data_IF_736779531442
#
_entry.id   IF_736779531442
#
_cell.length_a   1.000
_cell.length_b   1.000
_cell.length_c   1.000
_cell.angle_alpha   90.00
_cell.angle_beta   90.00
_cell.angle_gamma   90.00
#
_symmetry.space_group_name_H-M   'P 1'
#
loop_
_entity.id
_entity.type
_entity.pdbx_description
1 polymer ?
#
# COMPACT_ATOMS: atom_id res chain seq x y z
N UNK A 1 -26.51 4.38 -4.43
CA UNK A 1 -25.34 2.78 -4.63
C UNK A 1 -25.03 2.48 -3.17
N UNK A 2 -25.14 1.57 -2.38
CA UNK A 2 -24.76 0.66 -1.10
C UNK A 2 -23.42 0.38 -1.38
N UNK A 3 -22.42 1.31 -0.71
CA UNK A 3 -21.11 1.03 -0.87
C UNK A 3 -20.79 -0.16 0.51
N UNK A 4 -20.00 -0.86 0.56
CA UNK A 4 -19.14 -1.70 1.58
C UNK A 4 -19.57 -1.13 2.93
N UNK A 5 -18.89 0.16 3.06
CA UNK A 5 -18.67 0.91 4.48
C UNK A 5 -20.54 1.48 4.94
N UNK A 6 -21.63 1.21 4.07
CA UNK A 6 -22.69 1.59 4.83
C UNK A 6 -23.72 -0.07 4.57
N UNK A 7 -22.71 -0.95 4.57
CA UNK A 7 -23.43 -1.85 4.80
C UNK A 7 -23.90 -2.71 6.28
N UNK A 8 -25.21 -2.88 6.29
CA UNK A 8 -25.14 -3.48 8.43
C UNK A 8 -26.28 -4.70 8.47
N UNK A 9 -25.60 -5.56 9.51
CA UNK A 9 -26.25 -6.48 9.79
C UNK A 9 -27.84 -6.27 9.34
N UNK A 10 -28.45 -7.66 8.36
CA UNK A 10 -29.55 -7.02 7.93
C UNK A 10 -30.31 -6.78 6.82
N UNK A 11 -28.88 -6.36 5.85
CA UNK A 11 -29.00 -6.00 4.18
C UNK A 11 -29.05 -6.96 3.52
N UNK A 12 -29.44 -6.87 2.73
CA UNK A 12 -29.50 -7.30 1.25
C UNK A 12 -28.79 -6.65 0.15
N UNK A 13 -27.57 -7.86 -0.41
CA UNK A 13 -27.11 -7.22 -1.72
C UNK A 13 -27.14 -8.05 -2.47
N UNK A 14 -26.62 -7.02 -3.72
CA UNK A 14 -27.11 -7.40 -4.98
C UNK A 14 -25.70 -6.47 -6.27
N UNK A 15 -24.89 -7.04 -6.00
CA UNK A 15 -23.93 -5.89 -6.89
C UNK A 15 -22.52 -6.69 -6.98
N UNK A 16 -21.23 -5.60 -7.81
CA UNK A 16 -20.39 -6.20 -8.13
C UNK A 16 -19.27 -5.95 -7.34
N UNK A 17 -17.98 -6.67 -6.50
CA UNK A 17 -17.36 -6.66 -5.91
C UNK A 17 -16.05 -7.18 -6.93
N UNK A 18 -14.43 -6.54 -6.31
CA UNK A 18 -13.44 -7.34 -6.85
C UNK A 18 -12.89 -8.21 -5.95
N UNK A 19 -12.69 -9.39 -6.00
CA UNK A 19 -11.99 -10.37 -5.16
C UNK A 19 -10.82 -9.64 -4.55
N UNK A 20 -10.33 -9.16 -3.49
CA UNK A 20 -9.01 -8.94 -2.86
C UNK A 20 -8.36 -10.20 -2.33
N UNK A 21 -9.25 -10.55 -2.02
CA UNK A 21 -8.30 -12.13 -1.22
C UNK A 21 -9.19 -13.62 -1.51
N UNK A 22 -8.77 -14.50 -1.71
CA UNK A 22 -10.30 -15.79 -1.76
C UNK A 22 -8.95 -16.96 -1.10
N UNK A 23 -9.81 -18.05 -0.19
CA UNK A 23 -8.99 -18.89 0.66
C UNK A 23 -10.38 -19.64 0.84
N UNK A 24 -9.78 -21.15 0.04
CA UNK A 24 -10.46 -22.50 0.65
C UNK A 24 -10.71 -22.96 1.55
N UNK A 25 -11.33 -23.55 2.16
CA UNK A 25 -11.44 -24.39 3.00
C UNK A 25 -12.88 -25.68 2.68
N UNK A 26 -12.41 -26.68 3.94
CA UNK A 26 -13.11 -27.33 4.31
C UNK A 26 -14.14 -27.41 5.58
N UNK A 27 -15.16 -27.29 5.46
CA UNK A 27 -16.11 -27.60 6.94
C UNK A 27 -15.77 -28.99 7.88
N UNK A 28 -15.86 -28.66 9.29
CA UNK A 28 -15.67 -30.25 10.28
C UNK A 28 -16.89 -31.24 9.34
N UNK A 29 -17.50 -31.22 8.34
CA UNK A 29 -18.69 -31.57 7.84
C UNK A 29 -17.84 -32.42 6.47
N UNK A 30 -16.80 -32.02 5.88
CA UNK A 30 -15.77 -32.50 4.99
C UNK A 30 -16.60 -31.81 3.85
N UNK A 31 -17.46 -30.29 4.11
CA UNK A 31 -17.78 -29.56 2.58
C UNK A 31 -16.96 -28.82 2.65
N UNK A 32 -16.63 -28.53 1.03
CA UNK A 32 -16.09 -27.14 0.45
C UNK A 32 -16.47 -25.93 0.80
N UNK A 33 -15.68 -25.33 1.13
CA UNK A 33 -16.24 -23.54 1.80
C UNK A 33 -15.17 -22.68 0.58
N UNK A 34 -15.47 -21.06 0.28
CA UNK A 34 -14.66 -20.30 0.33
C UNK A 34 -14.47 -19.30 1.35
N UNK A 35 -14.08 -18.68 1.76
CA UNK A 35 -13.61 -17.00 2.20
C UNK A 35 -13.07 -16.41 1.44
N UNK A 36 -13.89 -15.02 0.54
CA UNK A 36 -14.14 -14.23 -0.20
C UNK A 36 -13.74 -12.86 0.58
N UNK A 37 -13.32 -11.89 0.22
CA UNK A 37 -12.69 -10.78 0.14
C UNK A 37 -12.88 -9.93 -0.54
N UNK A 38 -14.47 -9.44 -0.41
CA UNK A 38 -14.78 -8.47 -1.72
C UNK A 38 -14.45 -7.79 -0.97
N UNK A 39 -14.26 -6.05 -2.56
CA UNK A 39 -13.88 -4.80 -2.14
C UNK A 39 -14.60 -4.24 -2.81
N UNK A 40 -15.02 -2.86 -2.71
CA UNK A 40 -15.25 -1.89 -3.30
C UNK A 40 -14.51 -0.63 -2.86
N UNK A 41 -14.39 0.45 -3.46
CA UNK A 41 -13.95 1.59 -3.34
C UNK A 41 -14.13 2.49 -1.71
N UNK A 42 -15.07 1.90 -1.07
CA UNK A 42 -14.92 2.46 0.23
C UNK A 42 -14.49 1.33 1.60
N UNK A 43 -14.10 0.33 0.92
CA UNK A 43 -13.49 -0.97 1.80
C UNK A 43 -14.01 -2.12 1.26
N UNK A 44 -13.54 -3.15 2.29
CA UNK A 44 -13.54 -4.57 2.04
C UNK A 44 -14.30 -5.00 2.63
N UNK A 45 -14.94 -6.43 3.10
CA UNK A 45 -15.69 -7.01 3.68
C UNK A 45 -15.88 -8.24 3.32
N UNK A 46 -15.75 -9.51 4.27
CA UNK A 46 -15.50 -10.93 4.93
C UNK A 46 -16.56 -11.25 4.04
N UNK A 47 -16.52 -12.32 3.27
CA UNK A 47 -17.58 -13.16 2.80
C UNK A 47 -17.38 -14.66 2.87
N UNK A 48 -18.84 -15.27 2.83
CA UNK A 48 -18.58 -16.69 3.09
C UNK A 48 -19.55 -17.51 1.84
N UNK A 49 -18.82 -18.24 1.40
CA UNK A 49 -19.60 -19.16 0.39
C UNK A 49 -19.64 -20.69 0.93
N UNK A 50 -20.52 -20.84 1.24
CA UNK A 50 -20.70 -22.23 2.06
C UNK A 50 -20.94 -23.73 1.39
N UNK A 51 -21.01 -23.02 0.35
CA UNK A 51 -21.21 -24.18 -1.05
C UNK A 51 -20.46 -23.82 -2.26
N UNK A 52 -19.47 -24.32 -2.19
CA UNK A 52 -18.39 -23.69 -2.66
C UNK A 52 -18.01 -25.23 -4.37
N UNK A 53 -17.98 -24.88 -5.49
CA UNK A 53 -18.01 -25.98 -6.56
C UNK A 53 -16.23 -25.74 -6.93
N UNK A 54 -16.07 -27.01 -7.57
CA UNK A 54 -14.55 -27.01 -7.79
C UNK A 54 -14.63 -26.12 -9.10
N UNK A 55 -15.39 -25.58 -9.73
CA UNK A 55 -15.25 -24.55 -10.46
C UNK A 55 -15.47 -23.06 -10.08
N UNK A 56 -16.18 -23.08 -8.73
CA UNK A 56 -15.74 -21.58 -7.75
C UNK A 56 -14.25 -21.62 -7.77
N UNK A 57 -13.54 -22.40 -6.74
CA UNK A 57 -12.63 -22.39 -6.22
C UNK A 57 -11.23 -22.41 -7.24
N UNK A 58 -11.60 -22.48 -8.44
CA UNK A 58 -10.84 -22.20 -9.90
C UNK A 58 -11.02 -20.77 -10.18
N UNK A 59 -12.29 -20.55 -10.39
CA UNK A 59 -12.57 -18.97 -10.87
C UNK A 59 -12.33 -17.93 -9.90
N UNK A 60 -12.99 -18.34 -8.93
CA UNK A 60 -12.78 -17.25 -7.65
C UNK A 60 -12.00 -17.05 -6.74
N UNK A 61 -11.02 -16.30 -8.01
CA UNK A 61 -9.42 -15.85 -7.50
C UNK A 61 -9.34 -14.18 -7.35
N UNK A 62 -8.31 -13.73 -6.67
CA UNK A 62 -8.02 -12.24 -6.30
C UNK A 62 -8.04 -11.87 -8.47
N UNK A 63 -7.90 -10.39 -7.59
CA UNK A 63 -8.16 -9.29 -9.47
C UNK A 63 -9.07 -10.08 -10.09
N UNK A 64 -10.31 -11.03 -9.50
CA UNK A 64 -11.66 -11.26 -10.42
C UNK A 64 -12.77 -10.30 -10.14
N UNK A 65 -13.15 -9.69 -11.15
CA UNK A 65 -14.67 -8.77 -10.65
C UNK A 65 -15.78 -9.77 -10.85
N UNK A 66 -16.33 -10.40 -9.37
CA UNK A 66 -17.76 -11.10 -9.42
C UNK A 66 -18.98 -9.92 -9.22
N UNK A 67 -20.39 -10.52 -9.25
CA UNK A 67 -21.07 -10.11 -8.88
C UNK A 67 -21.83 -11.19 -8.08
N UNK A 68 -22.34 -10.41 -6.64
CA UNK A 68 -22.69 -11.49 -5.46
C UNK A 68 -23.80 -11.12 -5.10
N UNK A 69 -24.98 -11.90 -4.85
CA UNK A 69 -26.01 -11.73 -4.15
C UNK A 69 -25.69 -12.63 -3.11
N UNK A 70 -26.14 -11.53 -1.91
CA UNK A 70 -25.90 -12.39 -0.09
C UNK A 70 -26.69 -11.48 1.04
N UNK A 71 -26.74 -11.61 2.21
CA UNK A 71 -27.03 -11.36 3.34
C UNK A 71 -25.69 -10.99 3.95
N UNK A 72 -25.82 -9.92 4.53
CA UNK A 72 -24.83 -9.16 5.48
C UNK A 72 -25.14 -9.83 6.86
N UNK A 73 -24.43 -10.06 7.75
CA UNK A 73 -24.84 -10.89 9.34
C UNK A 73 -24.24 -10.38 9.86
N UNK A 74 -23.95 -10.04 11.25
CA UNK A 74 -23.39 -9.84 12.38
C UNK A 74 -22.70 -11.12 13.07
N UNK A 75 -21.21 -11.40 12.37
CA UNK A 75 -20.75 -12.95 13.20
C UNK A 75 -19.50 -12.46 14.11
N UNK A 76 -20.09 -12.88 15.21
CA UNK A 76 -19.22 -12.31 16.78
C UNK A 76 -18.58 -11.23 16.45
N UNK A 77 -19.61 -10.14 16.48
CA UNK A 77 -19.27 -8.61 16.57
C UNK A 77 -18.65 -8.39 15.02
N UNK A 78 -18.35 -8.83 14.23
CA UNK A 78 -18.22 -8.60 12.36
C UNK A 78 -19.00 -8.49 12.07
N UNK A 79 -19.37 -7.46 11.13
CA UNK A 79 -19.73 -7.63 9.58
C UNK A 79 -19.14 -8.56 9.12
N UNK A 80 -20.30 -9.71 8.18
CA UNK A 80 -19.74 -10.53 7.22
C UNK A 80 -20.73 -11.04 6.18
N UNK A 81 -20.14 -10.87 5.27
CA UNK A 81 -21.66 -11.21 4.24
C UNK A 81 -21.57 -12.98 3.78
N UNK A 82 -22.88 -13.49 4.03
CA UNK A 82 -23.34 -14.94 3.78
C UNK A 82 -23.83 -14.92 2.19
N UNK A 83 -22.77 -15.26 1.27
CA UNK A 83 -23.00 -15.52 -0.37
C UNK A 83 -24.30 -16.42 -0.05
N UNK A 84 -25.15 -15.87 -1.18
CA UNK A 84 -26.35 -17.11 -1.49
C UNK A 84 -25.74 -17.09 -3.63
N UNK A 85 -25.25 -15.91 -4.32
CA UNK A 85 -25.24 -16.76 -5.52
C UNK A 85 -23.95 -15.43 -5.92
N UNK A 86 -22.64 -16.09 -6.80
CA UNK A 86 -21.51 -15.43 -6.86
C UNK A 86 -21.67 -15.77 -8.54
N UNK A 87 -21.27 -14.96 -9.54
CA UNK A 87 -20.71 -15.17 -11.01
C UNK A 87 -19.43 -14.48 -11.10
N UNK A 88 -18.95 -14.56 -11.99
CA UNK A 88 -17.81 -13.42 -12.89
C UNK A 88 -18.48 -12.50 -13.78
N UNK A 89 -18.15 -11.31 -13.29
CA UNK A 89 -18.12 -10.53 -14.84
C UNK A 89 -17.85 -10.85 -15.79
N UNK A 90 -18.63 -10.14 -16.86
CA UNK A 90 -18.53 -10.59 -18.34
C UNK A 90 -18.38 -9.62 -18.94
N UNK A 91 -17.40 -9.19 -20.50
CA UNK A 91 -16.98 -8.31 -20.95
C UNK A 91 -18.40 -6.99 -21.17
N UNK A 92 -19.27 -7.59 -21.25
CA UNK A 92 -20.69 -7.09 -21.31
C UNK A 92 -20.94 -6.07 -20.18
N UNK A 93 -20.75 -6.52 -19.14
CA UNK A 93 -20.74 -5.62 -17.97
C UNK A 93 -20.17 -4.77 -17.90
N UNK A 94 -18.84 -4.44 -18.55
CA UNK A 94 -17.94 -3.33 -18.93
C UNK A 94 -17.55 -2.71 -17.40
N UNK A 95 -16.37 -3.35 -16.82
CA UNK A 95 -15.81 -3.47 -15.79
C UNK A 95 -14.88 -2.87 -15.49
N UNK A 96 -14.27 -2.15 -14.85
CA UNK A 96 -12.86 -2.42 -14.62
C UNK A 96 -11.91 -2.74 -13.16
N UNK A 97 -11.18 -3.12 -12.78
CA UNK A 97 -10.53 -3.34 -11.12
C UNK A 97 -10.46 -1.76 -11.18
N UNK A 98 -10.56 -1.02 -12.02
CA UNK A 98 -10.02 0.39 -11.31
C UNK A 98 -11.47 1.31 -10.28
N UNK A 99 -12.55 0.72 -10.77
CA UNK A 99 -13.79 0.94 -10.24
C UNK A 99 -14.27 0.32 -9.21
N UNK A 100 -13.35 -0.38 -8.19
CA UNK A 100 -13.02 -0.97 -7.11
C UNK A 100 -12.08 -0.93 -6.62
N UNK A 101 -11.13 -0.33 -6.97
CA UNK A 101 -9.80 0.16 -5.80
C UNK A 101 -9.72 1.72 -5.35
N UNK A 102 -9.71 1.94 -4.11
CA UNK A 102 -9.67 3.28 -3.99
C UNK A 102 -8.13 3.57 -4.45
N UNK A 103 -8.20 4.93 -5.18
CA UNK A 103 -7.34 5.02 -5.76
C UNK A 103 -6.11 6.38 -4.91
N UNK A 104 -4.98 6.67 -5.11
CA UNK A 104 -4.73 7.90 -4.67
C UNK A 104 -5.58 9.01 -4.72
N UNK A 105 -5.57 10.17 -3.72
CA UNK A 105 -5.48 11.41 -4.33
C UNK A 105 -5.17 12.06 -5.36
N UNK A 106 -4.85 11.86 -6.17
CA UNK A 106 -3.80 12.34 -7.04
C UNK A 106 -3.95 11.13 -8.15
N UNK A 107 -4.12 11.32 -9.22
CA UNK A 107 -3.60 10.78 -10.59
C UNK A 107 -1.94 10.02 -10.87
N UNK A 108 -1.52 9.39 -11.31
CA UNK A 108 -0.30 9.22 -11.66
C UNK A 108 0.39 9.67 -12.53
N UNK A 109 -0.44 10.72 -13.28
CA UNK A 109 0.44 11.86 -14.08
C UNK A 109 0.47 13.28 -12.95
N UNK A 110 -0.09 13.75 -12.22
CA UNK A 110 -0.21 14.81 -10.94
C UNK A 110 0.84 14.11 -10.11
N UNK A 111 0.91 13.14 -9.91
CA UNK A 111 2.60 12.94 -9.09
C UNK A 111 3.74 12.66 -9.49
N UNK A 112 3.64 12.37 -10.91
CA UNK A 112 4.76 12.05 -11.98
C UNK A 112 5.05 13.80 -12.23
N UNK A 113 4.56 14.62 -12.13
CA UNK A 113 5.09 15.95 -12.68
C UNK A 113 5.37 16.62 -11.59
N UNK A 114 4.74 15.90 -10.05
CA UNK A 114 4.85 16.82 -8.91
C UNK A 114 6.53 16.08 -8.44
N UNK A 115 6.53 14.90 -8.81
CA UNK A 115 7.80 14.23 -8.57
C UNK A 115 9.20 14.84 -9.34
N UNK A 116 8.86 14.86 -10.37
CA UNK A 116 9.79 15.41 -11.35
C UNK A 116 10.24 17.15 -10.77
N UNK A 117 9.75 18.04 -9.95
CA UNK A 117 9.85 18.99 -9.83
C UNK A 117 10.80 18.33 -8.76
N UNK A 118 10.70 17.71 -7.33
CA UNK A 118 11.37 17.38 -6.35
C UNK A 118 12.86 16.77 -6.86
N UNK A 119 12.60 16.13 -7.65
CA UNK A 119 13.99 15.24 -8.98
C UNK A 119 14.93 16.37 -9.12
N UNK A 120 14.18 17.45 -9.39
CA UNK A 120 15.25 18.79 -9.86
C UNK A 120 15.84 19.50 -8.71
N UNK A 121 15.40 19.48 -7.89
CA UNK A 121 15.69 19.86 -6.58
C UNK A 121 16.80 19.22 -5.98
N UNK A 122 17.64 17.84 -6.43
CA UNK A 122 18.27 16.95 -6.36
C UNK A 122 20.10 17.62 -6.93
N UNK A 123 20.55 18.22 -6.26
CA UNK A 123 21.85 19.36 -6.86
C UNK A 123 23.02 17.88 -7.00
N UNK A 124 23.11 17.19 -5.98
CA UNK A 124 24.16 16.03 -6.07
C UNK A 124 24.01 15.32 -7.69
N UNK A 125 25.00 15.61 -8.56
CA UNK A 125 24.76 14.99 -9.73
C UNK A 125 24.59 13.37 -10.13
N UNK A 126 25.17 12.93 -9.15
CA UNK A 126 25.50 11.28 -9.25
C UNK A 126 24.01 10.50 -8.68
N UNK A 127 23.62 11.53 -7.78
CA UNK A 127 22.52 11.06 -6.69
C UNK A 127 21.09 11.08 -7.53
N UNK A 128 21.04 12.11 -8.01
CA UNK A 128 20.15 12.68 -9.39
C UNK A 128 20.27 11.65 -10.54
N UNK A 129 21.69 11.40 -11.17
CA UNK A 129 21.69 10.32 -11.98
C UNK A 129 21.00 8.48 -12.20
N UNK A 130 21.73 8.51 -10.38
CA UNK A 130 21.11 6.98 -10.43
C UNK A 130 19.34 7.02 -10.35
N UNK A 131 19.05 8.11 -9.44
CA UNK A 131 17.64 8.25 -8.79
C UNK A 131 16.69 8.24 -10.14
N UNK A 132 17.28 9.27 -11.17
CA UNK A 132 16.17 9.52 -12.37
C UNK A 132 16.35 7.93 -12.88
N UNK A 133 17.47 7.28 -13.12
CA UNK A 133 17.93 6.05 -13.98
C UNK A 133 16.67 4.86 -13.18
N UNK A 134 16.78 4.86 -12.15
CA UNK A 134 16.03 3.74 -11.21
C UNK A 134 14.36 3.65 -11.50
N UNK A 135 14.38 5.12 -10.94
CA UNK A 135 12.49 5.85 -11.59
C UNK A 135 12.07 5.17 -13.18
N UNK A 136 13.13 5.60 -13.86
CA UNK A 136 12.85 5.41 -15.29
C UNK A 136 12.55 3.68 -15.83
N UNK A 137 14.08 2.98 -14.86
CA UNK A 137 13.61 1.63 -15.13
C UNK A 137 12.67 1.01 -14.68
N UNK A 138 12.03 1.47 -13.72
CA UNK A 138 10.33 1.07 -13.16
C UNK A 138 9.59 1.94 -13.03
N UNK A 139 9.57 2.50 -14.07
CA UNK A 139 8.09 3.73 -14.39
C UNK A 139 6.89 3.25 -13.75
N UNK A 140 6.39 1.78 -14.61
CA UNK A 140 5.12 1.81 -14.68
C UNK A 140 5.13 1.28 -13.65
N UNK A 141 5.17 0.11 -12.94
CA UNK A 141 5.21 -0.05 -11.82
C UNK A 141 5.49 0.68 -10.54
N UNK A 142 6.17 1.63 -10.24
CA UNK A 142 6.25 2.73 -9.01
C UNK A 142 5.27 3.25 -9.18
N UNK A 143 4.62 3.75 -10.56
CA UNK A 143 3.41 4.76 -10.31
C UNK A 143 2.35 4.00 -10.41
N UNK A 144 2.18 2.47 -9.87
CA UNK A 144 0.92 2.23 -10.34
C UNK A 144 1.01 1.15 -9.00
N UNK A 145 1.62 0.55 -8.36
CA UNK A 145 2.17 -0.12 -7.30
C UNK A 145 1.58 0.41 -6.11
N UNK A 146 1.07 -0.63 -5.14
CA UNK A 146 0.90 0.25 -3.77
C UNK A 146 1.82 0.07 -3.08
N UNK A 147 2.20 0.91 -1.54
CA UNK A 147 3.11 0.98 -0.68
C UNK A 147 2.83 0.04 0.24
N UNK A 148 1.84 -0.59 0.14
CA UNK A 148 1.64 -2.11 0.69
C UNK A 148 0.33 -3.15 0.77
N UNK A 149 1.00 -4.15 0.79
CA UNK A 149 -0.05 -5.48 1.25
C UNK A 149 -1.61 -5.46 1.88
N UNK A 150 -1.23 -4.44 3.46
CA UNK A 150 -1.77 -3.64 3.93
C UNK A 150 -1.98 -2.55 5.07
N UNK A 151 -2.64 -2.28 5.57
CA UNK A 151 -2.11 -1.12 6.21
C UNK A 151 -2.36 0.07 5.49
N UNK A 152 -0.77 0.68 5.35
CA UNK A 152 -1.11 2.44 4.70
C UNK A 152 -0.59 2.34 3.08
N UNK A 153 -1.41 3.30 2.13
CA UNK A 153 -0.91 3.40 1.21
C UNK A 153 -1.46 2.33 0.34
N UNK A 154 -2.22 0.82 1.27
CA UNK A 154 -2.24 -0.34 -0.06
C UNK A 154 -3.35 -0.25 -0.85
N UNK A 155 -3.25 1.00 -1.80
CA UNK A 155 -3.81 1.44 -2.97
C UNK A 155 -3.23 1.59 -4.10
N UNK A 156 -3.84 1.35 -5.37
CA UNK A 156 -3.10 1.68 -6.52
C UNK A 156 -2.80 2.84 -6.69
N UNK A 157 -1.78 3.20 -7.29
CA UNK A 157 -0.71 4.21 -6.74
C UNK A 157 -0.11 4.78 -5.49
N UNK A 158 -0.29 4.04 -4.88
CA UNK A 158 0.14 4.44 -2.80
C UNK A 158 1.64 4.35 -2.83
N UNK A 159 2.32 3.76 -3.81
CA UNK A 159 3.46 3.71 -3.30
C UNK A 159 4.46 5.44 -4.25
N UNK A 160 4.09 5.80 -4.78
CA UNK A 160 4.45 6.97 -5.46
C UNK A 160 3.78 8.12 -4.62
N UNK A 161 2.82 7.82 -3.93
CA UNK A 161 1.80 9.04 -3.70
C UNK A 161 2.31 8.42 -2.10
N UNK A 162 2.79 8.00 -1.35
CA UNK A 162 3.48 7.82 -0.20
C UNK A 162 4.90 8.76 -0.62
N UNK A 163 5.56 8.38 -0.87
CA UNK A 163 6.65 8.85 -2.05
C UNK A 163 6.79 10.37 -2.01
N UNK A 164 5.72 11.26 -2.56
CA UNK A 164 5.58 12.61 -2.23
C UNK A 164 4.92 13.62 -1.39
N UNK A 165 4.18 12.54 -1.03
CA UNK A 165 4.03 13.04 0.73
C UNK A 165 5.14 13.17 1.54
N UNK A 166 5.89 12.07 1.56
CA UNK A 166 7.32 11.87 1.80
C UNK A 166 8.07 13.68 2.06
N UNK A 167 8.04 13.68 0.60
CA UNK A 167 9.03 14.88 -0.12
C UNK A 167 8.38 16.28 0.18
N UNK A 168 6.95 16.04 0.31
CA UNK A 168 6.74 17.71 0.63
C UNK A 168 7.09 17.59 2.06
N UNK A 169 6.74 16.41 3.35
CA UNK A 169 7.19 16.91 4.75
C UNK A 169 8.60 17.29 5.03
N UNK A 170 9.54 16.39 3.72
CA UNK A 170 11.30 16.42 4.16
C UNK A 170 11.40 17.68 3.49
N UNK A 171 10.67 18.51 2.72
CA UNK A 171 10.97 19.91 1.94
C UNK A 171 10.99 20.64 3.52
N UNK A 172 9.90 20.95 3.91
CA UNK A 172 9.80 21.57 5.14
C UNK A 172 10.66 21.32 6.42
N UNK A 173 10.88 20.50 6.48
CA UNK A 173 12.22 19.87 7.54
C UNK A 173 13.49 20.21 6.89
N UNK A 174 13.83 20.02 5.62
CA UNK A 174 15.23 21.19 5.12
C UNK A 174 14.83 22.50 4.97
N UNK A 175 13.45 22.95 5.13
CA UNK A 175 13.67 24.21 5.08
C UNK A 175 13.41 24.98 6.71
N UNK A 176 13.86 24.21 7.56
CA UNK A 176 13.85 24.43 8.83
C UNK A 176 15.01 23.61 9.53
N UNK A 177 16.09 23.12 8.52
CA UNK A 177 17.08 22.45 9.39
C UNK A 177 18.09 21.96 8.28
N UNK A 178 18.81 23.47 7.59
CA UNK A 178 19.60 23.55 6.35
C UNK A 178 20.67 22.51 6.88
N UNK A 179 21.03 22.11 7.65
CA UNK A 179 22.13 21.01 8.66
C UNK A 179 21.80 19.81 8.18
N UNK A 180 20.84 19.56 7.29
CA UNK A 180 20.08 18.28 5.92
C UNK A 180 20.96 18.31 4.44
N UNK A 181 21.37 17.18 4.36
CA UNK A 181 21.58 17.30 2.80
C UNK A 181 20.48 16.94 2.25
N UNK A 182 19.82 17.52 1.21
CA UNK A 182 18.64 17.73 0.80
C UNK A 182 18.78 16.75 -0.41
N UNK A 183 19.78 16.98 -1.22
CA UNK A 183 19.76 15.74 -2.56
C UNK A 183 20.00 14.23 -1.44
N UNK A 184 20.74 13.76 -0.72
CA UNK A 184 20.75 12.32 -0.28
C UNK A 184 19.42 12.74 0.44
N UNK A 185 18.89 13.28 1.14
CA UNK A 185 16.94 12.47 1.38
C UNK A 185 16.67 12.69 0.91
N UNK A 186 16.23 13.49 -0.29
CA UNK A 186 15.23 13.29 -1.63
C UNK A 186 15.74 12.02 -2.10
N UNK A 187 16.94 11.83 -2.54
CA UNK A 187 16.92 10.88 -3.48
C UNK A 187 16.93 9.00 -2.72
N UNK A 188 17.35 9.42 -1.23
CA UNK A 188 16.49 8.75 -0.66
C UNK A 188 15.26 7.97 -0.12
N UNK A 189 14.72 9.45 0.17
CA UNK A 189 12.80 9.04 0.29
C UNK A 189 11.98 8.78 -1.50
N UNK A 190 12.96 8.87 -2.55
CA UNK A 190 12.73 8.26 -3.67
C UNK A 190 12.60 6.80 -4.13
N UNK A 191 13.80 6.48 -3.36
CA UNK A 191 14.15 5.44 -3.40
C UNK A 191 13.99 4.05 -2.63
N UNK A 192 13.59 4.73 -1.37
CA UNK A 192 13.97 3.70 -0.21
C UNK A 192 13.04 2.52 -0.12
N UNK A 193 11.55 3.07 -1.19
CA UNK A 193 10.50 1.52 -1.22
C UNK A 193 10.71 0.81 -2.50
N UNK A 194 11.55 1.52 -3.24
CA UNK A 194 11.64 1.15 -4.77
C UNK A 194 11.59 -0.62 -4.94
N UNK A 195 12.03 -1.73 -4.23
CA UNK A 195 12.20 -2.77 -3.89
C UNK A 195 10.50 -3.24 -3.88
N UNK A 196 9.40 -3.13 -3.35
CA UNK A 196 8.21 -3.14 -3.49
C UNK A 196 7.72 -3.38 -5.01
N UNK A 197 8.30 -2.77 -6.11
CA UNK A 197 8.16 -2.99 -7.70
C UNK A 197 8.27 -4.77 -7.72
N UNK A 198 9.36 -5.27 -6.96
CA UNK A 198 9.56 -6.95 -7.36
C UNK A 198 9.15 -7.43 -5.96
N UNK A 199 9.23 -6.95 -4.70
CA UNK A 199 8.48 -7.76 -3.59
C UNK A 199 7.38 -8.10 -4.09
N UNK A 200 6.19 -7.57 -4.56
CA UNK A 200 4.56 -7.39 -4.50
C UNK A 200 4.44 -7.52 -6.08
N UNK A 201 3.52 -8.57 -6.04
CA UNK A 201 2.76 -9.64 -6.95
C UNK A 201 2.26 -8.63 -8.66
N UNK A 202 1.97 -7.21 -8.07
CA UNK A 202 1.54 -6.62 -8.83
C UNK A 202 0.50 -4.89 -8.31
N UNK A 203 -0.72 -4.23 -9.02
CA UNK A 203 -0.91 -3.19 -8.36
C UNK A 203 -2.38 -3.76 -7.40
N UNK A 204 -2.99 -4.41 -8.16
CA UNK A 204 -4.12 -5.10 -7.43
C UNK A 204 -3.93 -6.24 -6.36
N UNK A 205 -4.79 -6.60 -5.30
CA UNK A 205 -4.90 -7.60 -4.93
C UNK A 205 -3.29 -8.28 -4.72
N UNK A 206 -2.89 -7.51 -4.05
CA UNK A 206 -1.03 -7.79 -4.27
C UNK A 206 -0.63 -8.90 -3.25
N UNK A 207 -0.10 -9.98 -3.87
CA UNK A 207 0.91 -10.69 -2.35
C UNK A 207 2.58 -10.65 -2.71
N UNK A 208 2.72 -11.53 -1.72
CA UNK A 208 4.48 -11.28 -1.39
C UNK A 208 4.82 -12.18 -3.08
N UNK A 209 6.08 -11.89 -3.53
CA UNK A 209 6.39 -12.96 -4.69
C UNK A 209 7.62 -13.58 -3.53
N UNK A 210 8.05 -14.57 -4.67
CA UNK A 210 9.49 -15.45 -3.35
C UNK A 210 10.66 -14.68 -3.48
N UNK A 211 11.03 -14.12 -4.15
CA UNK A 211 11.95 -13.13 -4.13
C UNK A 211 11.66 -11.77 -3.38
N UNK A 212 10.84 -11.57 -2.79
CA UNK A 212 10.23 -10.38 -2.27
C UNK A 212 10.17 -11.34 -0.56
N UNK A 213 9.33 -12.41 -0.40
CA UNK A 213 9.36 -12.89 0.95
C UNK A 213 11.14 -13.63 1.08
N UNK A 214 11.84 -13.55 0.33
CA UNK A 214 13.26 -13.97 0.88
C UNK A 214 13.99 -12.91 0.96
N UNK A 215 14.08 -11.95 0.40
CA UNK A 215 15.03 -10.64 0.42
C UNK A 215 14.14 -9.77 1.04
N UNK A 216 13.03 -9.08 0.95
CA UNK A 216 12.14 -8.04 1.42
C UNK A 216 12.89 -6.72 0.48
N UNK A 217 11.92 -5.88 0.17
CA UNK A 217 12.16 -4.84 -0.23
C UNK A 217 13.40 -4.17 -0.24
N UNK A 218 13.73 -3.72 0.94
CA UNK A 218 15.12 -3.13 1.36
C UNK A 218 16.09 -3.41 0.90
N UNK A 219 16.35 -4.73 1.10
CA UNK A 219 17.65 -5.41 0.41
C UNK A 219 17.64 -5.08 -1.11
N UNK A 220 16.36 -5.30 -1.70
CA UNK A 220 16.15 -5.25 -3.25
C UNK A 220 16.18 -4.01 -3.49
N UNK A 221 15.94 -2.85 -2.64
CA UNK A 221 16.00 -1.43 -2.90
C UNK A 221 17.69 -0.96 -2.81
N UNK A 222 18.13 -1.89 -2.25
CA UNK A 222 19.84 -1.08 -2.02
C UNK A 222 20.39 -1.76 -3.37
N UNK A 223 20.71 -3.15 -3.72
CA UNK A 223 20.81 -4.30 -4.51
C UNK A 223 20.75 -2.94 -5.81
N UNK A 224 19.76 -2.67 -6.38
CA UNK A 224 18.97 -2.15 -7.56
C UNK A 224 20.02 -0.59 -7.79
N UNK A 225 20.00 0.39 -6.46
CA UNK A 225 21.18 1.23 -6.27
C UNK A 225 22.23 0.45 -6.61
N UNK A 226 22.68 -0.28 -6.58
CA UNK A 226 24.25 -0.75 -6.26
C UNK A 226 24.62 -1.15 -7.64
N UNK A 227 23.67 -1.79 -8.13
CA UNK A 227 23.64 -2.14 -9.65
C UNK A 227 23.62 -1.02 -10.91
N UNK A 228 22.56 -0.14 -10.50
CA UNK A 228 22.14 1.28 -11.53
C UNK A 228 23.57 2.11 -11.62
N UNK A 229 24.65 1.89 -10.07
CA UNK A 229 26.12 2.39 -9.93
C UNK A 229 27.07 2.04 -10.78
N UNK A 230 27.08 1.03 -10.48
CA UNK A 230 27.79 0.27 -11.67
C UNK A 230 27.78 0.26 -12.87
N UNK A 231 26.59 0.51 -13.87
CA UNK A 231 26.25 0.44 -14.68
C UNK A 231 25.87 2.11 -15.27
N UNK A 232 25.99 2.65 -14.89
CA UNK A 232 26.15 4.27 -14.69
C UNK A 232 27.48 4.97 -14.77
N UNK A 233 28.80 3.85 -14.47
CA UNK A 233 29.76 4.16 -14.02
C UNK A 233 30.44 5.52 -12.71
N UNK A 234 29.54 4.77 -12.09
CA UNK A 234 29.41 6.20 -11.04
C UNK A 234 29.75 5.23 -9.64
N UNK A 235 31.00 5.76 -9.32
CA UNK A 235 31.74 5.93 -7.92
C UNK A 235 31.86 7.00 -7.26
N UNK A 236 32.03 6.55 -5.64
CA UNK A 236 31.59 7.57 -4.72
C UNK A 236 31.07 7.16 -3.23
N UNK A 237 31.41 8.13 -2.34
CA UNK A 237 30.95 7.72 -1.18
C UNK A 237 29.21 8.03 -0.77
N UNK A 238 28.73 9.22 -1.65
CA UNK A 238 27.23 9.04 -2.16
C UNK A 238 26.54 7.95 -2.24
N UNK A 239 27.20 6.76 -2.83
CA UNK A 239 26.53 5.59 -3.60
C UNK A 239 26.32 5.04 -2.20
N UNK A 240 27.49 4.61 -1.41
CA UNK A 240 27.36 4.21 -0.24
C UNK A 240 26.16 4.67 0.79
N UNK A 241 26.38 5.71 0.98
CA UNK A 241 25.39 6.68 2.27
C UNK A 241 23.83 6.41 1.14
N UNK A 242 23.61 6.59 0.27
CA UNK A 242 22.19 6.32 -0.28
C UNK A 242 21.83 5.10 -0.20
N UNK A 243 22.56 3.62 -0.15
CA UNK A 243 22.13 2.26 0.10
C UNK A 243 21.73 2.44 2.05
N UNK A 244 22.88 2.98 2.68
CA UNK A 244 22.77 3.44 4.01
C UNK A 244 21.50 3.42 4.36
N UNK A 245 20.82 4.91 4.12
CA UNK A 245 19.61 5.38 4.08
C UNK A 245 18.80 4.36 3.81
N UNK A 246 19.16 3.64 2.86
CA UNK A 246 17.73 2.24 2.31
C UNK A 246 17.72 1.46 3.39
N UNK A 247 18.81 1.00 3.58
CA UNK A 247 19.04 -0.27 4.87
C UNK A 247 18.51 0.20 6.38
N UNK A 248 18.41 1.86 6.87
CA UNK A 248 18.23 2.23 7.72
C UNK A 248 16.88 2.59 7.83
N UNK A 249 16.20 3.23 6.90
CA UNK A 249 15.05 3.74 6.67
C UNK A 249 13.55 3.23 8.15
N UNK A 250 13.51 1.99 8.29
CA UNK A 250 12.65 1.55 9.03
C UNK A 250 13.13 1.86 10.51
N UNK A 251 13.85 2.41 10.48
CA UNK A 251 14.77 3.01 11.94
C UNK A 251 15.16 2.07 13.29
N UNK A 252 14.50 0.89 12.92
CA UNK A 252 15.00 0.53 14.43
C UNK A 252 15.24 -1.29 13.46
N UNK A 253 15.79 -2.21 13.81
CA UNK A 253 15.84 -3.75 13.62
C UNK A 253 14.70 -4.37 13.69
N UNK A 254 13.87 -3.78 15.25
CA UNK A 254 11.98 -4.58 15.07
C UNK A 254 11.29 -4.15 13.87
N UNK A 255 11.89 -3.40 13.35
CA UNK A 255 11.35 -2.99 12.29
C UNK A 255 11.37 -3.68 10.48
N UNK A 256 12.23 -4.69 10.61
CA UNK A 256 13.10 -5.41 9.69
C UNK A 256 13.95 -4.20 8.84
N UNK A 257 14.70 -3.35 9.36
CA UNK A 257 15.58 -2.74 9.23
C UNK A 257 17.00 -3.61 9.54
N UNK A 258 17.68 -3.62 8.09
CA UNK A 258 19.26 -4.46 8.51
C UNK A 258 19.97 -3.55 9.42
N UNK A 259 19.63 -2.07 9.55
CA UNK A 259 20.71 -1.40 10.29
C UNK A 259 20.24 -0.36 10.78
N UNK A 260 20.32 0.02 12.14
CA UNK A 260 19.78 1.37 12.61
C UNK A 260 20.37 2.31 11.67
N UNK A 261 19.80 4.23 12.07
CA UNK A 261 20.00 4.96 11.42
C UNK A 261 21.70 5.29 12.09
N UNK A 262 22.40 5.84 11.03
CA UNK A 262 23.89 6.35 11.54
C UNK A 262 24.12 7.80 10.56
N UNK A 263 22.96 8.15 10.47
CA UNK A 263 23.20 9.57 9.60
C UNK A 263 22.06 10.54 9.85
N UNK A 264 22.07 11.95 10.32
CA UNK A 264 21.21 12.50 10.53
C UNK A 264 19.78 13.25 9.30
N UNK A 265 20.66 12.30 7.81
CA UNK A 265 19.09 12.00 6.85
C UNK A 265 18.39 10.76 7.28
N UNK A 266 19.32 9.84 7.75
CA UNK A 266 18.68 8.33 7.92
C UNK A 266 17.52 8.12 8.97
N UNK A 267 17.99 9.66 10.34
CA UNK A 267 17.12 9.18 11.19
C UNK A 267 15.89 10.22 11.10
N UNK A 268 15.82 11.24 10.13
CA UNK A 268 14.87 12.04 9.54
C UNK A 268 14.20 11.38 8.39
N UNK A 269 15.23 10.30 7.42
CA UNK A 269 14.05 9.65 6.92
C UNK A 269 13.07 8.56 7.76
N UNK A 270 13.68 8.24 8.82
CA UNK A 270 12.67 7.27 9.47
C UNK A 270 11.45 8.12 10.18
N UNK A 271 12.17 8.73 10.81
CA UNK A 271 10.40 10.19 11.16
C UNK A 271 10.05 10.08 9.89
N UNK A 272 10.07 10.72 8.96
CA UNK A 272 9.00 11.07 7.94
C UNK A 272 8.01 10.11 7.78
N UNK A 273 8.97 8.94 7.09
CA UNK A 273 8.26 7.65 6.84
C UNK A 273 7.01 7.01 7.68
N UNK A 274 7.67 7.16 9.01
CA UNK A 274 6.45 7.07 10.36
C UNK A 274 5.60 8.09 10.32
N UNK A 275 5.36 9.24 9.87
CA UNK A 275 4.57 10.27 10.32
C UNK A 275 3.54 10.12 8.75
N UNK A 276 4.40 9.92 7.64
CA UNK A 276 3.21 9.58 7.02
C UNK A 276 2.76 8.35 6.78
N UNK A 277 3.39 7.23 7.60
CA UNK A 277 2.24 6.51 7.41
C UNK A 277 1.35 6.07 8.64
N UNK A 278 1.64 6.54 9.61
CA UNK A 278 0.75 7.37 10.43
C UNK A 278 -0.80 7.72 10.16
N UNK A 279 -0.19 9.04 9.75
CA UNK A 279 -1.27 9.83 9.41
C UNK A 279 -2.18 9.12 8.10
N UNK A 280 -1.68 8.40 7.10
CA UNK A 280 -2.81 7.52 6.22
C UNK A 280 -3.02 6.80 7.08
N UNK A 281 -2.87 6.32 7.77
CA UNK A 281 -3.77 5.34 9.21
C UNK A 281 -5.00 6.03 9.84
N UNK A 282 -4.35 6.99 10.58
CA UNK A 282 -5.55 8.16 10.99
C UNK A 282 -6.85 8.36 9.77
N UNK A 283 -6.03 8.99 8.69
CA UNK A 283 -7.39 9.08 7.60
C UNK A 283 -8.89 8.24 7.24
N UNK A 284 -7.74 6.85 7.67
CA UNK A 284 -8.47 5.68 7.13
C UNK A 284 -9.44 5.21 8.59
N UNK A 285 -9.00 5.34 9.49
CA UNK A 285 -9.72 5.18 10.36
C UNK A 285 -10.63 5.82 11.00
N UNK A 286 -10.39 7.37 11.10
CA UNK A 286 -11.40 8.23 11.02
C UNK A 286 -12.49 7.81 10.04
N UNK A 287 -12.15 8.34 8.53
CA UNK A 287 -13.33 7.94 7.32
C UNK A 287 -14.14 6.87 8.16
N UNK A 288 -13.80 5.76 8.60
CA UNK A 288 -14.82 4.76 8.62
C UNK A 288 -15.77 5.07 10.82
N UNK A 289 -14.96 6.03 11.52
CA UNK A 289 -15.90 6.26 12.49
C UNK A 289 -16.27 7.40 12.57
N UNK A 290 -17.41 7.26 13.20
CA UNK A 290 -18.76 7.95 13.55
C UNK A 290 -17.93 9.47 14.84
N UNK A 291 -18.42 10.57 14.23
CA UNK A 291 -17.67 11.75 14.99
C UNK A 291 -18.25 11.46 16.82
N UNK A 292 -17.84 11.84 17.57
CA UNK A 292 -18.08 11.33 18.83
C UNK A 292 -17.53 9.79 19.38
N UNK A 293 -17.36 8.45 18.21
CA UNK A 293 -16.79 7.42 19.14
C UNK A 293 -15.23 7.10 18.42
N UNK A 294 -14.96 6.32 19.24
CA UNK A 294 -13.91 6.12 19.19
C UNK A 294 -13.32 4.72 17.69
N UNK A 295 -12.28 4.61 16.86
CA UNK A 295 -11.66 3.78 16.41
C UNK A 295 -11.93 2.66 16.61
N UNK A 296 -11.71 1.71 15.96
CA UNK A 296 -11.26 0.01 16.33
C UNK A 296 -10.13 0.38 16.95
N UNK A 297 -9.51 -0.90 16.95
CA UNK A 297 -7.64 -1.16 17.58
C UNK A 297 -7.18 -1.27 16.11
N UNK A 298 -5.51 -0.11 16.09
CA UNK A 298 -5.08 0.13 14.84
C UNK A 298 -3.84 -0.71 15.07
N UNK A 299 -3.71 -1.94 14.45
CA UNK A 299 -2.84 -2.88 14.64
C UNK A 299 -1.22 -1.73 14.43
N UNK A 300 -1.16 -1.19 13.51
CA UNK A 300 0.20 -0.31 13.19
C UNK A 300 0.69 0.88 14.07
N UNK A 301 -1.04 0.99 15.02
CA UNK A 301 -0.58 2.30 15.86
C UNK A 301 -0.72 1.56 17.52
N UNK A 302 0.16 0.52 17.33
CA UNK A 302 0.21 -0.09 18.89
C UNK A 302 -0.82 -0.62 19.13
N UNK A 303 -2.06 -1.05 18.35
CA UNK A 303 -3.04 -1.57 18.92
C UNK A 303 -4.45 -0.53 19.48
N UNK A 304 -4.25 0.15 19.46
CA UNK A 304 -5.21 2.03 19.97
C UNK A 304 -6.05 1.88 19.47
N UNK A 305 -6.77 2.82 20.33
CA UNK A 305 -8.02 3.36 19.47
C UNK A 305 -8.13 4.58 20.04
N UNK A 306 -8.52 5.64 18.79
CA UNK A 306 -8.95 6.86 18.69
C UNK A 306 -9.73 7.79 18.87
N UNK A 307 -9.88 8.54 19.25
CA UNK A 307 -11.45 9.57 19.47
C UNK A 307 -11.54 10.07 18.01
N UNK A 308 -12.71 10.35 17.66
CA UNK A 308 -13.27 11.00 16.85
C UNK A 308 -14.04 12.71 16.95
N UNK A 309 -13.32 13.84 17.13
CA UNK A 309 -13.82 14.76 17.74
C UNK A 309 -15.07 14.92 17.21
N UNK A 310 -16.50 15.26 17.74
CA UNK A 310 -17.71 15.41 17.49
C UNK A 310 -17.59 16.99 16.85
N UNK A 311 -16.64 17.92 16.87
CA UNK A 311 -16.86 19.56 16.39
C UNK A 311 -15.57 19.79 16.57
N UNK A 312 -14.33 18.95 16.70
CA UNK A 312 -13.18 19.94 16.87
C UNK A 312 -12.05 19.96 15.39
N UNK A 313 -12.54 19.61 14.37
CA UNK A 313 -12.44 19.46 12.69
C UNK A 313 -13.26 20.44 11.85
#
# INVERSE_FOLDING_TARGET
MRNVENLNPGDSVDHFFLIHRATQGVTAQGKDYMTLYLQDKSGDIEAKLWTATKEDMQNLKPEEIVHVKGDVINYRGRKQMKVNQVRLAKPEDNLSTKDFVDGAPMTPDEIKEALSHFMLDIENANLQRITRHLIKKYQDRFFTYPAASSHHHNFASGLSYHVLTMLRIAKSICDIYPLLNRSLLYSAIILHDLGKVRELSGPVATTYTVEGNLLGHISIASDEVAESAKELGIEGEEVMLLRHMILAHHGKMEFGSPKLPHLKEAEILFFIDNIDAKMNMFEKAFKKTDKGQFTERIFGLENRQFYNPTSLD
#
